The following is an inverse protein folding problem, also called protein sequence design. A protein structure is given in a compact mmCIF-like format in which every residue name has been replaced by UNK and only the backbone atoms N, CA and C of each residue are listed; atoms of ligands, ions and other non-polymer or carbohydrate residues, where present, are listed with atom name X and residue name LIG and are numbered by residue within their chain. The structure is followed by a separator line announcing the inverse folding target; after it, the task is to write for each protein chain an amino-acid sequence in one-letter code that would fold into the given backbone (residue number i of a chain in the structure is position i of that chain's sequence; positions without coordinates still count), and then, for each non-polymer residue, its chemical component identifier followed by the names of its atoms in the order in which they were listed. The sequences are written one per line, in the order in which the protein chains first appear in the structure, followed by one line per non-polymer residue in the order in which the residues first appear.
data_IF_217311910109
#
_entry.id   IF_217311910109
#
_cell.length_a   1.000
_cell.length_b   1.000
_cell.length_c   1.000
_cell.angle_alpha   90.00
_cell.angle_beta   90.00
_cell.angle_gamma   90.00
#
_symmetry.space_group_name_H-M   'P 1'
#
loop_
_entity.id
_entity.type
_entity.pdbx_description
1 polymer ?
#
# COMPACT_ATOMS: atom_id res chain seq x y z
N UNK A 1 -16.20 32.66 -6.32
CA UNK A 1 -16.34 31.28 -5.44
C UNK A 1 -15.94 29.90 -6.54
N UNK A 2 -16.73 29.92 -7.33
CA UNK A 2 -16.58 28.55 -8.16
C UNK A 2 -14.90 28.13 -8.58
N UNK A 3 -14.31 29.39 -8.95
CA UNK A 3 -13.03 29.39 -9.55
C UNK A 3 -12.44 29.13 -8.24
N UNK A 4 -12.78 28.99 -7.19
CA UNK A 4 -11.91 27.91 -5.77
C UNK A 4 -11.73 27.09 -5.53
N UNK A 5 -13.08 26.22 -6.59
CA UNK A 5 -13.38 24.52 -6.52
C UNK A 5 -13.11 23.85 -7.54
N UNK A 6 -12.65 24.93 -8.99
CA UNK A 6 -12.25 24.32 -9.88
C UNK A 6 -10.97 23.77 -10.15
N UNK A 7 -10.08 24.97 -9.12
CA UNK A 7 -8.45 24.92 -9.06
C UNK A 7 -8.22 24.02 -8.15
N UNK A 8 -9.02 23.73 -7.19
CA UNK A 8 -8.57 22.11 -6.07
C UNK A 8 -8.81 21.09 -7.02
N UNK A 9 -9.40 21.05 -7.98
CA UNK A 9 -10.36 19.81 -8.33
C UNK A 9 -8.94 19.52 -9.69
N UNK A 10 -8.64 20.60 -10.13
CA UNK A 10 -7.42 20.26 -11.14
C UNK A 10 -5.30 20.03 -9.82
N UNK A 11 -5.58 20.43 -9.00
CA UNK A 11 -4.46 20.53 -8.38
C UNK A 11 -4.74 18.61 -7.56
N UNK A 12 -6.40 18.51 -7.42
CA UNK A 12 -6.11 16.88 -6.81
C UNK A 12 -5.92 16.19 -8.27
N UNK A 13 -6.22 16.16 -9.25
CA UNK A 13 -5.78 15.21 -10.65
C UNK A 13 -4.27 15.19 -10.88
N UNK A 14 -3.77 16.49 -11.02
CA UNK A 14 -2.28 16.54 -10.89
C UNK A 14 -1.75 16.01 -9.62
N UNK A 15 -2.22 15.89 -8.56
CA UNK A 15 -1.50 15.07 -6.96
C UNK A 15 -2.00 14.03 -7.07
N UNK A 16 -2.81 13.35 -7.40
CA UNK A 16 -2.78 11.69 -8.40
C UNK A 16 -1.71 11.19 -8.92
N UNK A 17 -1.20 11.82 -9.81
CA UNK A 17 -0.01 11.80 -10.41
C UNK A 17 0.99 11.95 -9.94
N UNK A 18 1.07 12.30 -9.15
CA UNK A 18 2.81 12.75 -8.40
C UNK A 18 3.13 12.32 -7.22
N UNK A 19 3.22 10.79 -7.23
CA UNK A 19 3.00 10.04 -6.13
C UNK A 19 4.22 9.95 -5.08
N UNK A 20 5.02 10.70 -5.80
CA UNK A 20 6.47 11.39 -4.70
C UNK A 20 6.02 11.97 -3.76
N UNK A 21 5.06 12.68 -4.02
CA UNK A 21 4.36 13.65 -3.05
C UNK A 21 3.60 13.25 -1.53
N UNK A 22 3.14 11.20 -1.64
CA UNK A 22 2.03 11.03 -0.95
C UNK A 22 3.06 9.69 -0.24
N UNK A 23 2.89 9.52 1.34
CA UNK A 23 3.42 8.65 2.14
C UNK A 23 2.39 8.04 3.15
N UNK A 24 2.30 6.70 2.55
CA UNK A 24 1.55 5.87 3.39
C UNK A 24 2.18 5.56 5.22
N UNK A 25 1.53 6.26 6.10
CA UNK A 25 2.06 5.46 7.64
C UNK A 25 1.65 4.61 7.93
N UNK A 26 0.48 4.30 7.62
CA UNK A 26 -0.62 3.44 8.26
C UNK A 26 -1.71 3.53 7.26
N UNK A 27 -2.08 1.68 7.12
CA UNK A 27 -3.28 1.39 6.35
C UNK A 27 -3.93 0.07 6.63
N UNK A 28 -4.91 -0.31 6.93
CA UNK A 28 -5.74 -1.10 6.73
C UNK A 28 -6.58 -1.08 5.71
N UNK A 29 -6.11 -2.64 5.03
CA UNK A 29 -7.23 -2.67 3.53
C UNK A 29 -8.23 -4.67 3.86
N UNK A 30 -9.30 -4.37 3.35
CA UNK A 30 -9.59 -5.73 2.93
C UNK A 30 -9.67 -6.10 1.94
N UNK A 31 -8.07 -7.26 1.76
CA UNK A 31 -8.10 -7.78 0.30
C UNK A 31 -8.59 -9.45 0.28
N UNK A 32 -9.19 -8.86 -0.92
CA UNK A 32 -10.34 -10.46 -1.29
C UNK A 32 -8.92 -11.35 -2.40
N UNK A 33 -8.87 -12.04 -1.49
CA UNK A 33 -8.10 -13.12 -2.51
C UNK A 33 -9.05 -14.27 -3.15
N UNK A 34 -8.60 -15.17 -3.75
CA UNK A 34 -8.84 -16.22 -4.28
C UNK A 34 -10.00 -17.05 -3.26
N UNK A 35 -9.57 -17.66 -1.52
CA UNK A 35 -10.59 -18.43 -0.97
C UNK A 35 -10.89 -17.53 -0.38
N UNK A 36 -10.93 -16.37 0.48
CA UNK A 36 -11.47 -15.57 1.61
C UNK A 36 -10.87 -13.95 1.38
N UNK A 37 -11.35 -13.14 1.81
CA UNK A 37 -11.13 -12.18 2.59
C UNK A 37 -9.81 -11.88 3.68
N UNK A 38 -9.30 -10.66 2.94
CA UNK A 38 -7.87 -11.14 4.53
C UNK A 38 -7.64 -9.71 4.96
N UNK A 39 -7.93 -9.09 6.19
CA UNK A 39 -6.83 -8.19 6.61
C UNK A 39 -5.60 -7.82 6.57
N UNK A 40 -5.31 -6.70 5.30
CA UNK A 40 -4.10 -6.69 5.23
C UNK A 40 -3.64 -5.25 5.99
N UNK A 41 -2.48 -4.91 6.54
CA UNK A 41 -2.44 -3.42 7.21
C UNK A 41 -0.59 -3.10 7.49
N UNK A 42 -0.48 -1.83 7.37
CA UNK A 42 1.16 -2.00 7.59
C UNK A 42 0.30 -0.38 8.86
N UNK A 43 1.03 -1.15 10.16
CA UNK A 43 0.53 0.01 11.41
C UNK A 43 2.18 -0.80 12.18
N UNK A 44 2.53 0.45 12.77
CA UNK A 44 3.42 0.94 13.49
C UNK A 44 4.84 0.53 12.93
N UNK A 45 5.22 0.75 11.60
CA UNK A 45 6.12 0.68 11.09
C UNK A 45 6.31 -1.10 10.86
N UNK A 46 5.08 -1.96 11.05
CA UNK A 46 4.69 -3.16 10.08
C UNK A 46 3.65 -3.82 9.40
N UNK A 47 4.04 -4.66 8.59
CA UNK A 47 3.32 -5.93 8.29
C UNK A 47 2.61 -6.71 8.80
N UNK A 48 1.25 -6.89 8.37
CA UNK A 48 0.05 -7.58 8.79
C UNK A 48 -0.86 -8.04 7.99
N UNK A 49 -0.86 -9.12 8.18
CA UNK A 49 -2.06 -10.06 7.01
C UNK A 49 -3.08 -11.28 8.20
N UNK A 50 -4.31 -11.00 8.14
CA UNK A 50 -4.61 -12.18 8.68
C UNK A 50 -4.36 -13.38 8.01
N UNK A 51 -3.26 -13.59 6.82
CA UNK A 51 -3.92 -15.06 5.88
C UNK A 51 -2.80 -15.95 7.18
N UNK A 52 -2.73 -16.98 6.74
CA UNK A 52 -2.22 -18.33 7.72
C UNK A 52 -1.04 -18.15 7.41
N UNK A 53 -0.61 -17.89 6.17
CA UNK A 53 0.59 -17.73 5.10
C UNK A 53 1.49 -16.84 5.93
N UNK A 54 0.69 -15.16 6.15
CA UNK A 54 1.92 -14.34 6.87
C UNK A 54 2.54 -14.91 8.23
N UNK A 55 1.12 -15.96 9.06
CA UNK A 55 1.67 -15.40 10.08
C UNK A 55 2.86 -16.70 10.80
N UNK A 56 3.10 -17.66 9.15
CA UNK A 56 4.23 -18.41 9.52
C UNK A 56 5.95 -17.44 8.94
N UNK A 57 5.63 -16.70 8.01
CA UNK A 57 6.43 -16.36 7.56
C UNK A 57 7.13 -14.36 7.18
N UNK A 58 5.71 -14.34 8.16
CA UNK A 58 5.90 -12.75 8.36
C UNK A 58 5.69 -12.14 6.66
N UNK A 59 5.31 -12.97 6.41
CA UNK A 59 4.70 -12.02 4.29
C UNK A 59 4.01 -12.75 3.70
N UNK A 60 3.36 -12.48 2.85
CA UNK A 60 2.27 -13.18 1.86
C UNK A 60 2.37 -12.89 0.71
N UNK A 61 1.44 -13.09 -0.38
CA UNK A 61 0.97 -12.47 -1.83
C UNK A 61 0.48 -10.95 -2.05
N UNK A 62 -0.47 -11.24 -0.12
CA UNK A 62 -1.05 -10.10 0.03
C UNK A 62 -0.15 -8.74 -0.13
N UNK A 63 0.59 -8.81 1.01
CA UNK A 63 1.83 -7.64 1.35
C UNK A 63 2.29 -7.86 0.65
N UNK A 64 2.87 -8.52 -0.20
CA UNK A 64 3.49 -8.43 -1.11
C UNK A 64 2.99 -7.64 -2.69
N UNK A 65 1.72 -8.23 -2.81
CA UNK A 65 0.72 -7.12 -4.02
C UNK A 65 0.87 -5.64 -3.48
N UNK A 66 0.74 -4.88 -2.20
CA UNK A 66 0.20 -3.88 -1.89
C UNK A 66 1.55 -3.05 -1.61
N UNK A 67 2.69 -3.97 -1.38
CA UNK A 67 3.98 -3.41 -1.73
C UNK A 67 4.46 -3.21 -3.40
N UNK A 68 4.04 -3.56 -4.29
CA UNK A 68 4.10 -3.55 -5.45
C UNK A 68 3.58 -2.50 -6.20
N UNK A 69 1.80 -2.44 -5.62
CA UNK A 69 0.65 -1.13 -6.03
C UNK A 69 1.29 0.51 -5.09
N UNK A 70 1.81 0.19 -3.79
CA UNK A 70 2.23 1.40 -3.12
C UNK A 70 3.37 1.90 -3.69
N UNK A 71 4.26 1.03 -4.32
CA UNK A 71 5.78 1.30 -4.42
C UNK A 71 6.96 2.29 -3.50
N UNK A 72 6.56 3.22 -4.35
CA UNK A 72 7.75 4.78 -3.49
C UNK A 72 6.37 5.44 -2.69
N UNK A 73 5.59 5.44 -2.18
CA UNK A 73 4.35 5.63 -1.49
C UNK A 73 4.49 5.11 -0.40
N UNK A 74 5.51 3.79 -0.16
CA UNK A 74 5.61 3.14 1.08
C UNK A 74 6.72 3.42 2.14
N UNK A 75 6.81 3.90 3.04
CA UNK A 75 8.72 3.81 3.68
C UNK A 75 9.34 3.33 3.41
N UNK A 76 10.53 3.32 3.55
CA UNK A 76 12.18 2.98 3.17
C UNK A 76 12.00 1.10 3.75
N UNK A 77 11.59 1.32 5.05
CA UNK A 77 11.38 0.13 5.79
C UNK A 77 10.24 -1.03 5.10
N UNK A 78 9.35 -0.52 4.91
CA UNK A 78 7.90 -1.31 4.53
C UNK A 78 8.04 -1.92 3.11
N UNK A 79 9.34 -1.08 2.49
CA UNK A 79 9.84 -1.49 1.20
C UNK A 79 10.84 -2.34 0.74
N UNK A 80 10.00 -4.37 1.43
CA UNK A 80 11.21 -5.45 1.66
C UNK A 80 11.68 -5.78 0.40
N UNK A 81 13.03 -5.41 0.18
CA UNK A 81 13.71 -6.06 -1.10
C UNK A 81 14.24 -7.81 -0.90
N UNK A 82 13.38 -8.49 -0.68
CA UNK A 82 13.84 -10.02 -0.02
C UNK A 82 13.28 -10.66 -1.27
N UNK A 83 12.05 -10.36 -2.08
CA UNK A 83 11.64 -11.37 -3.31
C UNK A 83 11.94 -11.20 -4.63
N UNK A 84 12.72 -9.33 -4.80
CA UNK A 84 13.46 -9.16 -6.33
C UNK A 84 14.53 -10.47 -7.04
N UNK A 85 14.82 -11.16 -6.15
CA UNK A 85 15.96 -11.79 -6.13
C UNK A 85 15.87 -13.71 -7.10
N UNK A 86 14.34 -13.50 -7.11
CA UNK A 86 13.91 -15.00 -7.42
C UNK A 86 13.03 -15.24 -9.03
N UNK A 87 12.94 -14.18 -9.35
CA UNK A 87 12.94 -13.72 -10.48
C UNK A 87 13.64 -14.03 -11.74
#
# INVERSE_FOLDING_TARGET
MQSSLIGKIEKAKRYAQETDRITFSDFSVEFRGENDSYTTEYKDGKWHCSCRFFSSWGLCSHTMALEKILGNMLPEEARSTQYDSVT
#
